data_IF_706701070806
#
_entry.id   IF_706701070806
#
_cell.length_a   1.000
_cell.length_b   1.000
_cell.length_c   1.000
_cell.angle_alpha   90.00
_cell.angle_beta   90.00
_cell.angle_gamma   90.00
#
_symmetry.space_group_name_H-M   'P 1'
#
loop_
_entity.id
_entity.type
_entity.pdbx_description
1 polymer ?
#
# COMPACT_ATOMS: atom_id res chain seq x y z
N UNK A 1 -1.40 -12.76 9.76
CA UNK A 1 -2.68 -12.31 9.41
C UNK A 1 -1.55 -11.47 7.89
N UNK A 2 -1.79 -12.04 5.93
CA UNK A 2 -1.32 -11.16 5.27
C UNK A 2 -2.02 -10.25 5.06
N UNK A 3 -1.33 -8.73 5.26
CA UNK A 3 -2.23 -7.19 5.35
C UNK A 3 -2.84 -7.14 3.59
N UNK A 4 -1.96 -8.11 2.39
CA UNK A 4 -1.85 -7.79 1.25
C UNK A 4 -3.00 -8.40 0.64
N UNK A 5 -4.01 -9.54 1.64
CA UNK A 5 -5.62 -9.47 1.66
C UNK A 5 -6.38 -9.10 2.11
N UNK A 6 -7.92 -9.08 1.88
CA UNK A 6 -8.96 -8.56 2.27
C UNK A 6 -10.08 -9.96 2.24
N UNK A 7 -11.06 -10.15 2.91
CA UNK A 7 -11.71 -10.92 3.12
C UNK A 7 -13.19 -10.43 2.68
N UNK A 8 -13.40 -10.71 1.38
CA UNK A 8 -15.21 -10.71 1.11
C UNK A 8 -15.84 -11.63 1.25
N UNK A 9 -17.19 -10.95 1.31
CA UNK A 9 -17.97 -12.29 1.36
C UNK A 9 -18.98 -12.86 0.17
N UNK A 10 -18.42 -13.98 -0.36
CA UNK A 10 -19.43 -14.38 -1.28
C UNK A 10 -20.32 -15.22 -1.54
N UNK A 11 -21.54 -15.15 -1.71
CA UNK A 11 -22.42 -15.72 -1.89
C UNK A 11 -22.13 -17.09 -2.62
N UNK A 12 -22.38 -18.15 -1.94
CA UNK A 12 -22.55 -19.18 -3.30
C UNK A 12 -23.64 -19.75 -3.38
N UNK A 13 -24.39 -20.36 -4.31
CA UNK A 13 -25.86 -20.96 -4.63
C UNK A 13 -25.19 -22.25 -5.10
N UNK A 14 -26.08 -23.48 -4.52
CA UNK A 14 -26.00 -24.63 -5.08
C UNK A 14 -26.87 -24.65 -6.03
N UNK A 15 -26.51 -25.09 -7.37
CA UNK A 15 -27.50 -25.27 -8.47
C UNK A 15 -28.55 -26.84 -8.04
N UNK A 16 -28.40 -27.39 -7.60
CA UNK A 16 -29.35 -28.62 -7.67
C UNK A 16 -30.37 -28.78 -5.94
N UNK A 17 -29.61 -28.25 -4.90
CA UNK A 17 -30.43 -27.67 -3.70
C UNK A 17 -31.19 -26.52 -3.46
N UNK A 18 -30.56 -25.40 -4.49
CA UNK A 18 -31.28 -24.09 -4.03
C UNK A 18 -30.74 -23.17 -3.06
N UNK A 19 -29.88 -24.24 -2.39
CA UNK A 19 -29.05 -23.62 -0.71
C UNK A 19 -27.96 -22.90 -1.02
N UNK A 20 -28.06 -21.59 -0.39
CA UNK A 20 -27.00 -20.57 -0.18
C UNK A 20 -26.15 -20.89 0.66
N UNK A 21 -24.98 -20.65 0.46
CA UNK A 21 -23.96 -20.53 1.84
C UNK A 21 -22.97 -19.09 1.37
N UNK A 22 -22.55 -18.72 2.26
CA UNK A 22 -21.52 -16.92 2.20
C UNK A 22 -20.34 -17.96 2.47
N UNK A 23 -19.30 -17.70 1.57
CA UNK A 23 -18.13 -18.03 2.08
C UNK A 23 -17.77 -16.52 1.92
N UNK A 24 -16.41 -16.95 2.71
CA UNK A 24 -15.63 -15.60 2.52
C UNK A 24 -14.24 -16.13 1.82
N UNK A 25 -13.78 -15.31 0.73
CA UNK A 25 -12.37 -15.36 -0.12
C UNK A 25 -11.56 -14.41 -0.14
N UNK A 26 -10.41 -14.79 0.42
CA UNK A 26 -9.40 -13.43 0.16
C UNK A 26 -9.10 -13.15 -1.30
N UNK A 27 -9.17 -11.93 -1.34
CA UNK A 27 -8.92 -10.50 -2.72
C UNK A 27 -7.63 -10.20 -2.58
N UNK A 28 -6.91 -9.72 -3.25
CA UNK A 28 -5.69 -9.17 -3.41
C UNK A 28 -5.66 -7.76 -3.37
N UNK A 29 -5.32 -6.84 -2.25
CA UNK A 29 -5.91 -5.98 -2.31
C UNK A 29 -4.45 -4.99 -2.93
N UNK A 30 -4.66 -3.74 -3.37
CA UNK A 30 -3.02 -2.68 -3.05
C UNK A 30 -3.03 -2.43 -1.70
N UNK A 31 -1.80 -2.63 -1.03
CA UNK A 31 -1.44 -2.51 0.08
C UNK A 31 0.01 -1.48 -0.09
N UNK A 32 0.69 -0.96 1.45
CA UNK A 32 1.96 -0.62 1.28
C UNK A 32 3.18 -1.88 1.71
N UNK A 33 2.69 -3.08 2.08
CA UNK A 33 3.63 -4.16 2.05
C UNK A 33 3.37 -5.04 0.91
N UNK A 34 2.81 -4.50 -0.80
CA UNK A 34 3.02 -5.11 -1.91
C UNK A 34 4.62 -4.26 -2.25
N UNK A 35 4.98 -3.47 -1.54
CA UNK A 35 6.31 -3.03 -1.76
C UNK A 35 7.14 -4.01 -1.91
N UNK A 36 7.69 -4.74 -0.36
CA UNK A 36 8.17 -5.77 0.02
C UNK A 36 8.27 -6.99 -1.16
N UNK A 37 6.83 -7.44 -1.70
CA UNK A 37 6.76 -8.41 -2.68
C UNK A 37 6.70 -7.76 -4.49
N UNK A 38 8.07 -7.55 -4.89
CA UNK A 38 8.05 -6.60 -6.43
C UNK A 38 7.95 -7.79 -6.92
N UNK A 39 7.36 -7.40 -8.53
CA UNK A 39 7.42 -8.21 -9.53
C UNK A 39 8.80 -8.88 -9.95
N UNK A 40 8.69 -9.91 -9.96
CA UNK A 40 9.91 -10.62 -10.44
C UNK A 40 9.70 -10.46 -11.87
N UNK A 41 10.82 -10.29 -12.65
CA UNK A 41 11.42 -9.48 -13.84
C UNK A 41 11.76 -11.36 -14.81
N UNK A 42 11.67 -11.01 -15.92
CA UNK A 42 11.82 -13.21 -16.38
C UNK A 42 13.54 -12.58 -16.45
N UNK A 43 14.00 -13.73 -16.41
CA UNK A 43 15.96 -14.10 -16.16
C UNK A 43 16.42 -13.54 -17.27
N UNK A 44 15.46 -13.90 -18.71
CA UNK A 44 16.14 -14.23 -19.86
C UNK A 44 15.76 -12.70 -20.59
N UNK A 45 16.85 -11.85 -21.11
CA UNK A 45 16.87 -10.51 -21.75
C UNK A 45 16.44 -10.77 -23.12
N UNK A 46 15.86 -11.69 -23.58
CA UNK A 46 14.99 -11.67 -24.84
C UNK A 46 13.66 -11.34 -25.14
N UNK A 47 13.19 -12.26 -23.49
CA UNK A 47 11.56 -11.51 -23.32
C UNK A 47 11.27 -10.18 -23.22
N UNK A 48 10.34 -9.90 -23.95
CA UNK A 48 10.11 -8.26 -24.38
C UNK A 48 8.75 -8.19 -23.06
N UNK A 49 9.57 -7.14 -21.56
CA UNK A 49 8.99 -6.94 -20.69
C UNK A 49 7.78 -6.12 -20.98
N UNK A 50 6.36 -6.79 -20.69
CA UNK A 50 5.18 -5.47 -20.62
C UNK A 50 5.63 -4.37 -19.91
N UNK A 51 4.96 -3.12 -20.39
CA UNK A 51 5.28 -1.97 -20.18
C UNK A 51 4.61 -1.94 -18.62
N UNK A 52 3.30 -2.42 -18.22
CA UNK A 52 2.84 -2.26 -17.01
C UNK A 52 4.01 -2.79 -15.90
N UNK A 53 4.52 -3.74 -16.01
CA UNK A 53 5.44 -4.10 -15.62
C UNK A 53 6.99 -3.37 -15.24
N UNK A 54 7.68 -2.75 -16.76
CA UNK A 54 8.17 -1.58 -16.03
C UNK A 54 7.93 -0.57 -15.57
N UNK A 55 6.57 -0.03 -15.54
CA UNK A 55 6.07 0.83 -14.76
C UNK A 55 5.91 0.48 -13.03
N UNK A 56 5.51 -0.67 -12.87
CA UNK A 56 5.75 -0.84 -11.41
C UNK A 56 6.65 -0.90 -10.42
N UNK A 57 8.00 -1.54 -11.02
CA UNK A 57 9.21 -1.70 -11.20
C UNK A 57 10.02 -0.26 -10.85
N UNK A 58 9.41 0.74 -11.67
CA UNK A 58 10.05 1.80 -11.52
C UNK A 58 9.24 2.63 -10.29
N UNK A 59 7.91 2.57 -10.27
CA UNK A 59 7.50 3.37 -9.32
C UNK A 59 7.93 2.57 -7.75
N UNK A 60 8.36 1.49 -7.67
CA UNK A 60 9.19 0.64 -6.18
C UNK A 60 10.11 1.02 -5.94
N UNK A 61 11.38 1.81 -7.42
CA UNK A 61 12.32 2.08 -7.50
C UNK A 61 12.33 3.39 -6.78
N UNK A 62 11.45 4.45 -7.22
CA UNK A 62 10.81 5.80 -6.70
C UNK A 62 10.60 5.73 -5.26
N UNK A 63 10.14 4.74 -5.06
CA UNK A 63 9.44 4.70 -3.07
C UNK A 63 10.57 4.38 -2.33
N UNK A 64 11.11 3.49 -3.02
CA UNK A 64 12.54 2.93 -2.23
C UNK A 64 13.46 4.10 -2.10
N UNK A 65 13.89 4.74 -3.28
CA UNK A 65 14.94 5.96 -2.97
C UNK A 65 14.79 7.03 -2.24
N UNK A 66 13.04 7.82 -2.32
CA UNK A 66 12.65 8.46 -1.75
C UNK A 66 12.93 8.14 0.08
N UNK A 67 12.36 6.72 0.57
CA UNK A 67 12.65 6.18 1.38
C UNK A 67 14.08 6.34 2.25
N UNK A 68 15.40 5.72 1.43
CA UNK A 68 16.38 6.28 1.73
C UNK A 68 17.28 7.43 1.67
N UNK A 69 16.70 8.62 0.61
CA UNK A 69 17.36 9.74 0.79
C UNK A 69 16.78 10.93 1.70
N UNK A 70 15.11 10.52 1.81
CA UNK A 70 14.64 11.55 2.77
C UNK A 70 14.05 11.34 4.13
N UNK A 71 13.18 10.34 3.74
CA UNK A 71 12.71 9.61 5.15
C UNK A 71 13.59 9.35 5.65
N UNK A 72 14.07 8.39 5.85
CA UNK A 72 15.18 7.55 6.98
C UNK A 72 16.05 8.51 7.17
N UNK A 73 17.07 9.31 6.88
CA UNK A 73 18.09 10.44 7.45
C UNK A 73 16.88 11.46 8.08
N UNK A 74 15.84 11.92 7.69
CA UNK A 74 14.91 12.98 8.36
C UNK A 74 13.84 11.98 9.27
N UNK A 75 13.55 11.08 9.57
CA UNK A 75 12.69 10.00 9.98
C UNK A 75 11.84 11.21 11.29
N UNK A 76 12.82 12.08 12.50
CA UNK A 76 12.45 12.53 13.60
C UNK A 76 11.85 14.03 13.09
N UNK A 77 12.46 14.25 11.79
CA UNK A 77 11.63 15.56 11.26
C UNK A 77 10.17 15.32 10.40
N UNK A 78 10.21 14.25 9.92
CA UNK A 78 9.31 13.76 9.57
C UNK A 78 7.53 13.00 10.28
N UNK A 79 8.29 12.75 11.41
CA UNK A 79 7.43 11.89 12.41
C UNK A 79 7.16 13.39 13.17
N UNK A 80 7.96 14.70 13.52
CA UNK A 80 7.04 15.87 13.81
C UNK A 80 6.60 16.67 13.22
N UNK A 81 5.96 16.43 11.61
CA UNK A 81 5.60 17.45 10.60
C UNK A 81 6.74 18.75 10.50
N UNK A 82 8.03 18.78 10.73
CA UNK A 82 8.55 20.03 10.08
C UNK A 82 9.06 20.00 8.78
N UNK A 83 9.30 18.78 8.46
CA UNK A 83 9.52 18.58 6.83
C UNK A 83 7.81 18.62 5.83
N UNK A 84 7.36 19.12 6.14
CA UNK A 84 5.64 19.13 5.65
C UNK A 84 5.99 20.55 4.96
N UNK A 85 6.41 21.53 5.74
CA UNK A 85 6.38 22.87 5.69
C UNK A 85 7.53 23.00 4.79
N UNK A 86 8.46 22.75 4.23
CA UNK A 86 9.40 22.93 3.06
C UNK A 86 8.99 22.78 1.46
N UNK A 87 8.20 21.54 1.52
CA UNK A 87 7.65 21.62 0.15
C UNK A 87 6.43 21.88 -0.26
N UNK A 88 5.92 23.20 -0.96
CA UNK A 88 4.41 23.53 -0.91
C UNK A 88 3.91 22.56 -1.97
N UNK A 89 4.27 21.55 -2.52
CA UNK A 89 4.02 19.99 -3.46
C UNK A 89 3.80 18.66 -2.50
N UNK A 90 3.89 18.77 -1.19
CA UNK A 90 3.07 18.02 -0.55
C UNK A 90 1.51 18.05 0.29
N UNK A 91 0.94 16.96 -0.81
CA UNK A 91 -0.52 16.68 -0.87
C UNK A 91 -0.59 16.67 0.74
N UNK A 92 -1.20 17.65 1.53
CA UNK A 92 -1.95 17.67 2.94
C UNK A 92 -2.64 16.13 3.38
N UNK A 93 -1.69 15.57 3.74
CA UNK A 93 -2.03 13.97 4.25
C UNK A 93 -2.63 14.41 6.02
N UNK A 94 -3.73 14.96 5.85
CA UNK A 94 -4.53 15.56 7.22
C UNK A 94 -5.01 14.32 7.57
N UNK A 95 -4.45 13.10 8.21
CA UNK A 95 -5.02 12.06 8.82
C UNK A 95 -3.85 12.13 10.39
N UNK A 96 -4.28 13.24 10.77
CA UNK A 96 -3.68 13.02 12.42
C UNK A 96 -5.23 13.30 12.75
N UNK A 97 -5.88 11.94 14.03
CA UNK A 97 -6.79 12.82 14.74
C UNK A 97 -6.44 14.07 15.63
N UNK A 98 -7.13 14.80 15.72
CA UNK A 98 -6.59 15.75 16.81
C UNK A 98 -6.44 15.28 18.23
N UNK A 99 -5.00 15.45 18.49
CA UNK A 99 -4.73 15.13 20.14
C UNK A 99 -5.29 15.73 21.29
N UNK A 100 -6.52 14.28 21.64
CA UNK A 100 -7.24 14.99 22.77
C UNK A 100 -6.45 16.13 23.18
N UNK A 101 -7.05 17.27 23.48
CA UNK A 101 -6.65 18.44 24.41
C UNK A 101 -7.05 17.77 25.57
N UNK A 102 -6.15 17.46 26.78
CA UNK A 102 -6.65 17.54 28.04
C UNK A 102 -6.57 18.37 28.87
N UNK A 103 -7.84 18.68 28.93
CA UNK A 103 -8.09 20.13 29.44
C UNK A 103 -8.29 19.35 31.07
N UNK A 104 -6.89 19.59 32.02
CA UNK A 104 -7.41 18.93 33.57
C UNK A 104 -8.84 20.05 34.06
N UNK A 105 -9.57 19.70 34.11
CA UNK A 105 -10.56 20.21 35.23
C UNK A 105 -10.10 19.85 36.69
#
# INVERSE_FOLDING_TARGET
>A
MDPSYRMVNMQQTNTVSKSNRIIAKPVRIKTFFNFFSPPVLPDDPTIELKPEYVASVTSDYEIGLYFREEIIPNAYMFFTGQMIEKDDNFVDVQILPERPVNTSK
#
